data_IF_875083425737
#
_entry.id   IF_875083425737
#
_cell.length_a   1.000
_cell.length_b   1.000
_cell.length_c   1.000
_cell.angle_alpha   90.00
_cell.angle_beta   90.00
_cell.angle_gamma   90.00
#
_symmetry.space_group_name_H-M   'P 1'
#
loop_
_entity.id
_entity.type
_entity.pdbx_description
1 polymer ?
#
# COMPACT_ATOMS: atom_id res chain seq x y z
N UNK A 1 8.53 3.53 -23.21
CA UNK A 1 6.42 3.93 -22.78
C UNK A 1 6.67 5.02 -21.70
N UNK A 2 5.83 5.95 -22.41
CA UNK A 2 6.01 7.25 -21.23
C UNK A 2 5.47 6.52 -19.93
N UNK A 3 6.50 6.31 -18.76
CA UNK A 3 5.78 6.01 -17.64
C UNK A 3 5.15 7.07 -16.95
N UNK A 4 3.47 6.90 -16.71
CA UNK A 4 2.80 7.68 -16.42
C UNK A 4 3.35 8.33 -15.14
N UNK A 5 2.20 9.51 -14.92
CA UNK A 5 2.86 10.38 -13.41
C UNK A 5 2.34 9.59 -12.04
N UNK A 6 2.71 8.90 -12.11
CA UNK A 6 2.94 8.07 -10.35
C UNK A 6 2.76 8.94 -9.61
N UNK A 7 1.98 9.53 -9.00
CA UNK A 7 1.43 10.49 -7.57
C UNK A 7 2.15 10.21 -6.24
N UNK A 8 3.50 9.88 -6.45
CA UNK A 8 4.42 9.60 -5.72
C UNK A 8 4.97 10.31 -5.55
N UNK A 9 6.18 10.63 -3.99
CA UNK A 9 7.05 11.47 -3.75
C UNK A 9 8.09 11.18 -4.78
N UNK A 10 8.93 12.29 -4.98
CA UNK A 10 9.90 11.97 -6.04
C UNK A 10 11.02 10.93 -5.17
N UNK A 11 11.33 11.65 -4.03
CA UNK A 11 12.27 10.76 -3.46
C UNK A 11 12.12 9.34 -3.52
N UNK A 12 10.90 8.80 -2.98
CA UNK A 12 10.41 7.46 -3.25
C UNK A 12 10.90 7.09 -4.36
N UNK A 13 10.21 7.81 -5.39
CA UNK A 13 10.52 6.94 -7.29
C UNK A 13 11.59 7.31 -7.86
N UNK A 14 13.13 7.99 -6.64
CA UNK A 14 14.17 8.05 -7.18
C UNK A 14 14.91 6.75 -6.27
N UNK A 15 14.17 6.39 -5.27
CA UNK A 15 15.32 5.11 -4.15
C UNK A 15 14.27 3.57 -4.75
N UNK A 16 12.78 3.99 -5.46
CA UNK A 16 12.81 2.72 -6.49
C UNK A 16 13.42 2.45 -8.00
N UNK A 17 14.01 3.42 -8.25
CA UNK A 17 14.81 3.25 -9.58
C UNK A 17 15.99 2.97 -9.52
N UNK A 18 16.33 3.05 -8.01
CA UNK A 18 17.75 2.12 -7.79
C UNK A 18 17.42 1.14 -7.25
N UNK A 19 16.47 0.69 -6.91
CA UNK A 19 16.38 -1.13 -7.00
C UNK A 19 16.68 -2.09 -7.89
N UNK A 20 17.75 -3.10 -8.10
CA UNK A 20 17.94 -3.43 -9.13
C UNK A 20 17.34 -4.90 -9.66
N UNK A 21 16.39 -5.46 -8.47
CA UNK A 21 15.84 -6.81 -8.70
C UNK A 21 14.47 -6.72 -7.87
N UNK A 22 13.64 -7.76 -7.41
CA UNK A 22 12.57 -7.86 -6.23
C UNK A 22 13.20 -7.34 -5.23
N UNK A 23 12.47 -6.26 -4.58
CA UNK A 23 12.55 -5.52 -3.67
C UNK A 23 12.00 -6.17 -2.43
N UNK A 24 12.77 -6.71 -0.99
CA UNK A 24 12.12 -6.98 0.01
C UNK A 24 12.85 -5.84 1.48
N UNK A 25 11.79 -5.88 1.93
CA UNK A 25 11.99 -4.59 2.74
C UNK A 25 11.52 -4.67 4.20
N UNK A 26 12.68 -5.04 5.59
CA UNK A 26 11.68 -5.33 6.67
C UNK A 26 11.65 -4.27 7.34
N UNK A 27 10.27 -3.73 7.67
CA UNK A 27 9.99 -2.72 8.47
C UNK A 27 9.11 -3.04 10.26
N UNK A 28 9.67 -2.65 10.96
CA UNK A 28 8.95 -3.08 12.19
C UNK A 28 8.61 -4.60 12.42
N UNK A 29 9.66 -5.54 12.48
CA UNK A 29 9.73 -6.92 12.10
C UNK A 29 8.73 -7.95 11.15
N UNK A 30 7.95 -6.59 10.57
CA UNK A 30 7.59 -7.45 8.71
C UNK A 30 8.50 -7.18 7.62
N UNK A 31 8.06 -7.97 6.81
CA UNK A 31 8.72 -8.05 5.57
C UNK A 31 7.87 -7.66 4.76
N UNK A 32 8.10 -6.96 3.68
CA UNK A 32 7.32 -6.08 2.48
C UNK A 32 7.77 -6.70 1.16
N UNK A 33 7.34 -6.55 -0.06
CA UNK A 33 7.66 -7.28 -1.26
C UNK A 33 7.47 -5.95 -2.08
N UNK A 34 8.02 -4.85 -2.09
CA UNK A 34 8.10 -3.66 -2.67
C UNK A 34 7.72 -3.82 -4.48
N UNK A 35 6.62 -3.03 -5.12
CA UNK A 35 6.40 -3.19 -6.19
C UNK A 35 7.49 -2.43 -7.32
N UNK A 36 7.79 -2.66 -8.56
CA UNK A 36 8.26 -2.20 -9.14
C UNK A 36 7.55 -1.18 -9.59
N UNK A 37 8.41 0.22 -10.37
CA UNK A 37 7.40 0.74 -11.23
C UNK A 37 6.59 0.52 -12.17
N UNK A 38 7.56 -0.67 -12.77
CA UNK A 38 6.42 -1.04 -14.03
C UNK A 38 5.66 -2.22 -13.53
N UNK A 39 5.22 -2.46 -12.53
CA UNK A 39 4.05 -3.18 -11.48
C UNK A 39 3.16 -2.22 -10.67
N UNK A 40 3.42 -1.33 -10.65
CA UNK A 40 2.67 -0.16 -9.77
C UNK A 40 1.69 0.50 -11.00
N UNK A 41 1.81 0.48 -12.36
CA UNK A 41 0.76 0.53 -13.19
C UNK A 41 0.14 -0.61 -13.99
N UNK A 42 1.14 -1.99 -14.05
CA UNK A 42 0.10 -3.14 -14.34
C UNK A 42 -1.26 -3.08 -14.01
N UNK A 43 -2.52 -3.57 -14.84
CA UNK A 43 -3.38 -4.44 -14.36
C UNK A 43 -3.55 -5.70 -14.19
N UNK A 44 -4.09 -5.84 -12.54
CA UNK A 44 -4.56 -6.84 -12.21
C UNK A 44 -6.13 -7.30 -12.05
N UNK A 45 -6.00 -8.61 -12.48
CA UNK A 45 -7.45 -9.31 -12.47
C UNK A 45 -8.10 -9.71 -10.98
N UNK A 46 -8.58 -9.18 -10.46
CA UNK A 46 -8.88 -9.65 -8.85
C UNK A 46 -10.74 -9.92 -9.14
N UNK A 47 -11.54 -10.46 -8.61
CA UNK A 47 -13.32 -11.19 -8.64
C UNK A 47 -13.81 -10.69 -10.06
N UNK A 48 -12.94 -10.82 -10.94
CA UNK A 48 -13.82 -10.05 -12.10
C UNK A 48 -13.90 -8.31 -12.27
N UNK A 49 -12.80 -8.02 -11.67
CA UNK A 49 -12.42 -6.65 -11.88
C UNK A 49 -11.09 -6.20 -12.23
N UNK A 50 -11.17 -5.45 -13.33
CA UNK A 50 -9.76 -4.91 -13.46
C UNK A 50 -9.47 -3.46 -12.63
N UNK A 51 -8.02 -3.62 -11.64
CA UNK A 51 -7.72 -2.52 -11.24
C UNK A 51 -5.91 -2.38 -11.51
N UNK A 52 -5.50 -1.42 -11.77
CA UNK A 52 -4.33 -0.98 -11.67
C UNK A 52 -3.66 -1.35 -9.97
N UNK A 53 -2.48 -2.17 -10.05
CA UNK A 53 -1.94 -2.60 -8.85
C UNK A 53 -1.62 -1.13 -7.45
N UNK A 54 -1.44 0.04 -8.11
CA UNK A 54 -1.15 1.06 -7.70
C UNK A 54 -3.03 1.67 -6.76
N UNK A 55 -4.06 0.81 -7.40
CA UNK A 55 -5.26 0.86 -6.77
C UNK A 55 -5.91 0.08 -6.19
N UNK A 56 -5.27 -1.02 -5.74
CA UNK A 56 -5.64 -2.45 -5.00
C UNK A 56 -6.50 -1.80 -4.27
N UNK A 57 -5.74 -0.72 -2.90
CA UNK A 57 -6.62 -0.52 -1.85
C UNK A 57 -7.74 -0.19 -1.90
N UNK A 58 -8.39 0.60 -2.88
CA UNK A 58 -9.49 0.50 -3.22
C UNK A 58 -10.21 -0.14 -3.86
N UNK A 59 -10.29 -1.28 -4.46
CA UNK A 59 -11.36 -2.44 -4.59
C UNK A 59 -11.53 -3.04 -3.42
N UNK A 60 -10.03 -3.78 -2.71
CA UNK A 60 -10.74 -4.35 -1.54
C UNK A 60 -10.90 -3.67 -0.42
N UNK A 61 -11.15 -2.06 -0.08
CA UNK A 61 -11.77 -1.35 0.73
C UNK A 61 -13.43 -1.52 0.29
N UNK A 62 -14.09 -1.15 -0.97
CA UNK A 62 -15.02 -1.27 -1.61
C UNK A 62 -15.51 -2.76 -1.43
N UNK A 63 -14.92 -4.12 -1.45
CA UNK A 63 -15.26 -5.29 -1.69
C UNK A 63 -15.72 -5.69 -0.02
N UNK A 64 -14.66 -5.26 0.87
CA UNK A 64 -15.03 -5.46 2.26
C UNK A 64 -16.21 -4.89 2.19
N UNK A 65 -16.69 -3.51 2.52
CA UNK A 65 -18.03 -2.39 2.46
C UNK A 65 -18.81 -3.51 1.74
N UNK A 66 -19.03 -3.98 0.92
CA UNK A 66 -19.95 -4.62 0.05
C UNK A 66 -20.31 -5.89 0.42
N UNK A 67 -19.42 -6.64 1.13
CA UNK A 67 -19.83 -7.91 2.01
C UNK A 67 -20.03 -7.61 3.73
N UNK A 68 -19.53 -7.00 4.24
CA UNK A 68 -19.60 -6.68 5.71
C UNK A 68 -20.85 -5.55 6.12
N UNK A 69 -20.86 -4.69 4.94
CA UNK A 69 -22.43 -3.62 5.49
C UNK A 69 -21.32 -2.53 6.07
N UNK A 70 -20.41 -2.62 6.33
CA UNK A 70 -19.87 -1.60 7.35
C UNK A 70 -19.08 -0.53 6.22
N UNK A 71 -18.84 0.91 7.03
CA UNK A 71 -18.65 1.93 6.14
C UNK A 71 -17.30 2.26 6.85
N UNK A 72 -16.38 1.57 8.08
CA UNK A 72 -14.99 1.60 8.13
C UNK A 72 -15.05 0.80 9.03
N UNK A 73 -13.50 0.66 9.13
CA UNK A 73 -12.78 -0.56 9.88
C UNK A 73 -11.77 0.04 11.06
N UNK A 74 -11.31 -0.71 11.72
CA UNK A 74 -10.58 -0.28 12.98
C UNK A 74 -8.73 -0.29 12.99
N UNK A 75 -8.33 0.66 13.21
CA UNK A 75 -6.86 0.81 13.46
C UNK A 75 -6.19 0.14 15.00
N UNK A 76 -4.73 -0.41 14.94
CA UNK A 76 -4.59 -0.44 16.03
C UNK A 76 -4.61 -0.13 17.81
N UNK A 77 -4.70 1.16 17.42
CA UNK A 77 -5.10 1.45 18.60
C UNK A 77 -6.85 1.56 18.84
N UNK A 78 -7.71 1.07 17.95
CA UNK A 78 -9.30 1.35 18.21
C UNK A 78 -9.95 1.98 17.59
N UNK A 79 -9.38 3.44 16.77
CA UNK A 79 -10.11 3.93 16.05
C UNK A 79 -10.59 3.50 15.00
N UNK A 80 -11.37 4.37 14.12
CA UNK A 80 -12.30 4.12 13.01
C UNK A 80 -11.95 4.74 11.95
N UNK A 81 -11.36 3.71 10.82
CA UNK A 81 -10.84 4.27 9.39
C UNK A 81 -12.07 4.53 8.35
N UNK A 82 -12.52 5.11 7.91
CA UNK A 82 -13.37 4.95 7.12
C UNK A 82 -12.58 3.87 5.72
N UNK A 83 -13.88 3.46 5.01
CA UNK A 83 -13.55 2.19 3.70
C UNK A 83 -13.00 3.22 2.55
N UNK A 84 -13.97 5.00 2.94
CA UNK A 84 -14.11 5.60 1.44
C UNK A 84 -12.37 6.59 1.74
N UNK A 85 -11.71 6.42 2.71
CA UNK A 85 -10.65 6.67 2.77
C UNK A 85 -9.57 5.73 2.64
N UNK A 86 -9.33 5.18 2.76
CA UNK A 86 -8.58 3.76 2.51
C UNK A 86 -8.42 3.66 0.98
N UNK A 87 -9.56 3.84 0.18
CA UNK A 87 -9.53 3.91 -1.15
C UNK A 87 -9.06 4.69 -1.85
N UNK A 88 -8.52 5.76 -1.18
CA UNK A 88 -7.69 6.76 -1.91
C UNK A 88 -6.21 6.29 -1.24
N UNK A 89 -6.07 5.78 -0.78
CA UNK A 89 -4.65 4.89 -0.61
C UNK A 89 -3.84 4.11 -1.56
N UNK A 90 -2.63 4.62 -1.94
CA UNK A 90 -2.06 4.11 -3.07
C UNK A 90 -1.48 2.85 -2.77
N UNK A 91 -1.10 2.01 -3.53
CA UNK A 91 -0.56 0.68 -3.42
C UNK A 91 0.76 0.63 -3.38
N UNK A 92 1.74 0.15 -2.23
CA UNK A 92 3.24 0.32 -3.28
C UNK A 92 3.97 -0.86 -2.70
N UNK A 93 3.42 -1.88 -1.79
CA UNK A 93 3.56 -3.24 -2.11
C UNK A 93 2.94 -4.01 -1.64
N UNK A 94 3.19 -5.14 -1.13
CA UNK A 94 2.44 -6.19 -0.58
C UNK A 94 3.37 -7.45 0.17
N UNK A 95 2.35 -8.01 1.65
CA UNK A 95 2.75 -9.16 1.73
C UNK A 95 1.79 -10.34 1.94
N UNK A 96 1.51 -11.14 0.97
CA UNK A 96 0.96 -12.20 0.75
C UNK A 96 -1.09 -11.57 0.47
N UNK A 97 -1.39 -11.46 1.52
CA UNK A 97 -2.44 -11.18 1.07
C UNK A 97 -2.91 -9.32 1.72
N UNK A 98 -2.22 -8.94 2.35
CA UNK A 98 -1.94 -8.03 2.87
C UNK A 98 -1.42 -6.74 2.05
N UNK A 99 -1.97 -5.32 2.49
CA UNK A 99 -0.81 -4.09 1.30
C UNK A 99 -0.24 -3.69 2.22
N UNK A 100 1.04 -3.06 1.26
CA UNK A 100 1.72 -1.34 1.98
C UNK A 100 0.83 -0.66 0.88
N UNK A 101 0.72 0.28 1.74
CA UNK A 101 0.01 1.88 1.04
C UNK A 101 0.13 2.79 1.43
N UNK A 102 0.36 4.18 0.90
CA UNK A 102 0.67 5.14 1.32
C UNK A 102 -0.81 5.99 1.35
N UNK A 103 -1.08 6.63 2.26
CA UNK A 103 -2.07 8.08 2.12
C UNK A 103 -1.34 9.65 1.78
N UNK A 104 -1.97 9.98 0.57
CA UNK A 104 -1.58 10.80 -0.06
C UNK A 104 -2.04 12.26 0.85
N UNK A 105 -2.95 12.11 1.23
CA UNK A 105 -3.89 13.17 2.22
C UNK A 105 -3.23 13.09 3.23
N UNK A 106 -2.18 12.23 4.17
CA UNK A 106 -1.58 12.76 5.34
C UNK A 106 0.00 12.49 4.98
N UNK A 107 0.63 13.17 3.66
CA UNK A 107 1.70 13.33 3.87
C UNK A 107 2.60 12.44 3.70
N UNK A 108 1.71 11.17 3.04
CA UNK A 108 2.41 9.69 2.25
C UNK A 108 2.53 8.68 3.64
N UNK A 109 2.07 9.06 4.51
CA UNK A 109 2.29 8.23 5.83
C UNK A 109 1.46 6.68 5.56
N UNK A 110 2.77 5.68 5.64
CA UNK A 110 2.56 4.42 5.47
C UNK A 110 1.46 3.81 6.15
N UNK A 111 1.07 2.93 5.36
CA UNK A 111 -0.39 2.07 6.52
C UNK A 111 -0.02 0.47 5.77
N UNK A 112 -0.15 -0.07 6.72
CA UNK A 112 -0.20 -1.73 6.54
C UNK A 112 -1.82 -1.48 6.10
N UNK A 113 -2.44 -2.38 5.60
CA UNK A 113 -3.79 -2.58 5.39
C UNK A 113 -4.19 -4.00 4.92
N UNK A 114 -4.71 -4.45 5.82
CA UNK A 114 -4.90 -5.81 6.35
C UNK A 114 -6.61 -6.58 5.54
N UNK A 115 -6.58 -6.92 4.26
CA UNK A 115 -7.61 -7.36 4.26
C UNK A 115 -8.27 -8.66 4.43
N UNK A 116 -6.84 -9.61 4.43
CA UNK A 116 -7.02 -11.07 4.94
C UNK A 116 -7.55 -10.93 6.50
N UNK A 117 -7.65 -9.98 7.15
CA UNK A 117 -8.11 -9.94 8.78
C UNK A 117 -9.52 -9.10 8.79
N UNK A 118 -9.85 -8.98 8.10
CA UNK A 118 -11.51 -8.12 7.97
C UNK A 118 -11.48 -6.69 7.36
N UNK A 119 -9.47 -6.92 7.14
CA UNK A 119 -9.85 -5.16 6.63
C UNK A 119 -9.40 -3.87 7.80
N UNK A 120 -8.59 -5.01 8.42
CA UNK A 120 -8.07 -3.96 9.76
C UNK A 120 -6.69 -2.98 9.09
N UNK A 121 -6.67 -1.88 10.17
CA UNK A 121 -5.15 -0.92 9.39
C UNK A 121 -4.28 -0.92 10.29
N UNK A 122 -2.82 -0.65 9.96
CA UNK A 122 -2.22 0.36 10.67
C UNK A 122 -1.26 0.83 10.25
N UNK A 123 -0.97 1.93 11.25
CA UNK A 123 -0.20 3.00 10.88
C UNK A 123 1.43 2.77 10.95
N UNK A 124 2.29 2.52 9.68
CA UNK A 124 3.82 2.09 10.48
C UNK A 124 4.18 3.03 9.86
N UNK A 125 4.41 4.27 9.35
CA UNK A 125 5.13 5.41 9.52
C UNK A 125 4.65 6.91 9.23
N UNK A 126 4.78 8.15 9.29
CA UNK A 126 3.82 9.47 9.36
C UNK A 126 4.86 9.72 7.79
N UNK A 127 5.54 9.51 6.88
CA UNK A 127 5.62 9.81 5.45
C UNK A 127 6.61 8.44 4.87
N UNK A 128 6.53 8.60 3.83
CA UNK A 128 7.10 7.62 2.77
C UNK A 128 8.75 8.15 3.35
N UNK A 129 8.98 9.64 3.75
CA UNK A 129 10.86 9.66 4.11
C UNK A 129 10.87 8.84 5.38
N UNK A 130 9.93 9.13 6.32
CA UNK A 130 10.31 8.48 7.49
C UNK A 130 10.64 6.93 7.60
N UNK A 131 9.34 6.30 6.17
CA UNK A 131 9.77 4.43 6.13
C UNK A 131 11.19 4.42 5.79
N UNK A 132 11.56 4.94 4.81
CA UNK A 132 12.42 4.83 3.96
C UNK A 132 13.46 4.82 4.85
N UNK A 133 13.63 5.89 6.03
CA UNK A 133 14.93 6.41 7.07
C UNK A 133 14.99 4.66 7.99
N UNK A 134 14.12 4.20 8.16
CA UNK A 134 13.73 3.02 8.93
C UNK A 134 13.66 1.70 8.31
N UNK A 135 13.94 1.73 7.23
CA UNK A 135 13.91 0.58 6.62
C UNK A 135 15.04 -0.09 6.51
N UNK A 136 14.92 -1.65 6.57
CA UNK A 136 15.82 -2.30 6.09
C UNK A 136 15.94 -3.28 4.50
N UNK A 137 16.76 -2.75 3.73
CA UNK A 137 16.83 -3.71 2.62
C UNK A 137 16.93 -5.40 2.78
N UNK A 138 16.29 -6.21 2.69
CA UNK A 138 16.86 -7.73 2.82
C UNK A 138 17.57 -8.26 1.04
N UNK A 139 18.74 -8.69 1.71
CA UNK A 139 19.67 -9.41 0.66
C UNK A 139 19.15 -10.88 0.49
N UNK A 140 18.40 -11.04 -0.52
CA UNK A 140 17.75 -12.47 -1.00
C UNK A 140 19.00 -13.52 -0.92
#
# INVERSE_FOLDING_TARGET
MTAENLDLPHNYLLWLDSLEEDAYVEYDEREWEIASREELQELLEIDDYEVAYIDQANLYAKLIQDITGDAYTMDDEGNRVPFSLIGTWLTIGYDNEDLLCVDPADNFAVWGFYPSEGGDVEKLANSLDDFLEGLELLDE
#
